data_IF_961919526238
#
_entry.id   IF_961919526238
#
_cell.length_a   1.000
_cell.length_b   1.000
_cell.length_c   1.000
_cell.angle_alpha   90.00
_cell.angle_beta   90.00
_cell.angle_gamma   90.00
#
_symmetry.space_group_name_H-M   'P 1'
#
loop_
_entity.id
_entity.type
_entity.pdbx_description
1 polymer ?
#
# COMPACT_ATOMS: atom_id res chain seq x y z
N UNK A 1 -8.05 -31.07 -2.13
CA UNK A 1 -8.83 -29.75 -2.75
C UNK A 1 -9.64 -28.68 -1.42
N UNK A 2 -8.71 -29.11 -0.06
CA UNK A 2 -9.50 -28.62 1.08
C UNK A 2 -8.10 -27.03 1.64
N UNK A 3 -7.31 -26.29 0.48
CA UNK A 3 -6.24 -25.91 1.28
C UNK A 3 -6.49 -24.38 1.01
N UNK A 4 -7.54 -24.28 0.55
CA UNK A 4 -7.08 -22.89 -0.17
C UNK A 4 -7.96 -21.79 0.55
N UNK A 5 -8.96 -21.69 1.19
CA UNK A 5 -10.02 -21.52 2.44
C UNK A 5 -9.50 -20.65 2.79
N UNK A 6 -8.33 -20.68 3.60
CA UNK A 6 -7.14 -19.72 4.64
C UNK A 6 -6.97 -18.61 3.95
N UNK A 7 -6.75 -18.88 2.86
CA UNK A 7 -5.95 -17.18 2.16
C UNK A 7 -7.24 -16.72 1.55
N UNK A 8 -8.19 -17.40 1.26
CA UNK A 8 -9.46 -16.31 0.66
C UNK A 8 -10.11 -16.13 1.87
N UNK A 9 -10.04 -16.36 2.47
CA UNK A 9 -10.74 -15.66 3.91
C UNK A 9 -9.69 -14.54 3.97
N UNK A 10 -8.65 -14.82 4.41
CA UNK A 10 -8.08 -13.30 4.57
C UNK A 10 -7.95 -12.55 3.53
N UNK A 11 -7.76 -13.20 2.35
CA UNK A 11 -8.53 -11.92 1.32
C UNK A 11 -9.93 -11.52 1.50
N UNK A 12 -10.48 -12.29 1.86
CA UNK A 12 -12.15 -12.15 2.08
C UNK A 12 -12.30 -10.43 3.32
N UNK A 13 -11.81 -11.04 4.48
CA UNK A 13 -11.47 -10.10 5.24
C UNK A 13 -10.70 -8.59 5.05
N UNK A 14 -10.00 -8.79 4.35
CA UNK A 14 -9.22 -7.56 3.13
C UNK A 14 -10.77 -6.82 2.95
N UNK A 15 -11.33 -7.66 1.66
CA UNK A 15 -11.82 -7.49 0.71
C UNK A 15 -13.59 -6.74 1.29
N UNK A 16 -13.52 -7.25 2.90
CA UNK A 16 -14.31 -6.63 3.24
C UNK A 16 -14.98 -4.89 3.37
N UNK A 17 -13.63 -4.73 3.86
CA UNK A 17 -13.28 -3.58 4.16
C UNK A 17 -13.42 -2.61 3.02
N UNK A 18 -13.00 -3.12 2.02
CA UNK A 18 -13.14 -2.25 0.69
C UNK A 18 -14.47 -2.76 -0.06
N UNK A 19 -15.34 -3.49 0.41
CA UNK A 19 -16.63 -4.08 -0.40
C UNK A 19 -17.55 -2.77 0.00
N UNK A 20 -17.62 -2.29 0.82
CA UNK A 20 -18.55 -1.22 1.52
C UNK A 20 -19.12 0.16 -0.04
N UNK A 21 -19.19 -0.21 -0.76
CA UNK A 21 -20.14 0.30 -1.86
C UNK A 21 -20.19 -0.19 -3.25
N UNK A 22 -20.54 -0.52 -3.83
CA UNK A 22 -20.31 -0.33 -5.19
C UNK A 22 -20.70 0.65 -6.33
N UNK A 23 -21.33 1.89 -5.34
CA UNK A 23 -21.52 3.17 -5.55
C UNK A 23 -19.86 4.02 -6.26
N UNK A 24 -18.63 3.73 -5.61
CA UNK A 24 -17.70 4.44 -5.33
C UNK A 24 -16.89 4.36 -7.13
N UNK A 25 -17.49 2.82 -7.71
CA UNK A 25 -16.83 2.97 -9.40
C UNK A 25 -17.53 4.05 -10.12
N UNK A 26 -19.11 4.34 -10.21
CA UNK A 26 -19.52 5.63 -11.03
C UNK A 26 -18.84 6.62 -10.51
N UNK A 27 -18.63 7.14 -9.35
CA UNK A 27 -18.05 8.34 -8.66
C UNK A 27 -16.43 8.37 -9.49
N UNK A 28 -15.81 7.73 -9.05
CA UNK A 28 -14.29 7.30 -10.09
C UNK A 28 -14.48 7.73 -11.37
N UNK A 29 -15.48 7.34 -11.86
CA UNK A 29 -15.95 7.31 -13.51
C UNK A 29 -15.95 9.23 -13.98
N UNK A 30 -16.67 10.06 -12.67
CA UNK A 30 -16.54 11.62 -12.82
C UNK A 30 -15.29 12.37 -13.11
N UNK A 31 -14.00 11.96 -12.41
CA UNK A 31 -13.42 12.31 -12.58
C UNK A 31 -11.95 12.55 -12.96
N UNK A 32 -12.41 11.30 -13.88
CA UNK A 32 -12.22 11.68 -15.92
C UNK A 32 -12.59 12.68 -16.85
N UNK A 33 -14.01 13.37 -16.34
CA UNK A 33 -14.68 13.96 -16.98
C UNK A 33 -13.77 15.79 -17.61
N UNK A 34 -13.43 15.95 -17.13
CA UNK A 34 -12.22 17.24 -17.19
C UNK A 34 -11.13 16.58 -17.98
N UNK A 35 -10.80 15.86 -19.17
CA UNK A 35 -9.99 15.58 -19.90
C UNK A 35 -8.56 14.94 -18.86
N UNK A 36 -7.82 14.19 -19.47
CA UNK A 36 -6.72 13.47 -18.93
C UNK A 36 -5.83 14.32 -17.90
N UNK A 37 -5.74 15.31 -18.10
CA UNK A 37 -4.79 16.22 -17.42
C UNK A 37 -5.25 16.23 -16.23
N UNK A 38 -6.63 16.74 -16.50
CA UNK A 38 -7.13 17.39 -14.87
C UNK A 38 -7.57 16.23 -14.17
N UNK A 39 -7.94 14.62 -14.97
CA UNK A 39 -8.32 13.73 -14.71
C UNK A 39 -7.21 12.96 -13.45
N UNK A 40 -6.13 13.46 -14.52
CA UNK A 40 -4.72 12.84 -13.45
C UNK A 40 -4.65 13.21 -12.19
N UNK A 41 -4.35 14.42 -12.22
CA UNK A 41 -4.16 15.91 -10.87
C UNK A 41 -5.17 15.23 -9.73
N UNK A 42 -6.54 15.12 -10.62
CA UNK A 42 -7.82 14.76 -9.53
C UNK A 42 -7.38 13.31 -9.20
N UNK A 43 -7.38 12.25 -9.49
CA UNK A 43 -6.81 10.82 -9.05
C UNK A 43 -5.88 10.78 -7.84
N UNK A 44 -5.14 11.74 -8.73
CA UNK A 44 -3.57 11.55 -7.74
C UNK A 44 -3.97 12.58 -6.17
N UNK A 45 -4.88 13.22 -6.36
CA UNK A 45 -4.86 13.92 -5.12
C UNK A 45 -6.16 12.74 -4.14
N UNK A 46 -7.17 12.61 -4.68
CA UNK A 46 -8.12 11.31 -4.00
C UNK A 46 -6.89 9.85 -3.92
N UNK A 47 -6.18 9.47 -4.34
CA UNK A 47 -5.55 8.29 -4.11
C UNK A 47 -4.20 8.35 -3.26
N UNK A 48 -3.93 10.05 -2.97
CA UNK A 48 -2.71 9.73 -2.55
C UNK A 48 -2.87 9.37 -0.93
N UNK A 49 -3.82 9.03 -0.28
CA UNK A 49 -3.48 8.59 1.00
C UNK A 49 -3.04 6.66 0.92
N UNK A 50 -4.24 6.29 -0.31
CA UNK A 50 -3.62 4.95 -0.71
C UNK A 50 -2.16 4.69 -0.80
N UNK A 51 -1.57 5.44 -1.80
CA UNK A 51 -0.37 4.94 -2.27
C UNK A 51 0.63 5.00 -1.26
N UNK A 52 0.61 6.06 0.14
CA UNK A 52 1.53 6.30 0.92
C UNK A 52 1.11 5.10 2.00
N UNK A 53 0.07 4.81 2.13
CA UNK A 53 -0.42 3.67 3.28
C UNK A 53 0.18 2.72 2.56
N UNK A 54 0.08 1.90 1.51
CA UNK A 54 0.40 0.70 1.02
C UNK A 54 2.21 0.69 0.41
N UNK A 55 2.70 1.94 0.12
CA UNK A 55 4.14 2.34 0.29
C UNK A 55 4.63 1.43 2.02
N UNK A 56 3.75 2.35 2.66
CA UNK A 56 4.46 1.99 3.72
C UNK A 56 4.03 0.43 4.54
N UNK A 57 3.12 -0.24 4.02
CA UNK A 57 2.99 -1.43 4.19
C UNK A 57 3.84 -2.58 3.30
N UNK A 58 4.30 -2.06 2.18
CA UNK A 58 5.49 -2.89 1.24
C UNK A 58 6.86 -2.68 1.85
N UNK A 59 7.21 -1.55 2.76
CA UNK A 59 8.30 -1.54 3.33
C UNK A 59 8.57 -2.35 4.69
N UNK A 60 7.13 -2.34 5.03
CA UNK A 60 7.02 -2.98 6.99
C UNK A 60 7.25 -4.36 7.84
N UNK A 61 7.32 -4.82 8.38
CA UNK A 61 7.47 -5.82 8.89
C UNK A 61 8.11 -7.28 8.34
N UNK A 62 9.34 -6.93 7.85
CA UNK A 62 10.53 -7.47 6.70
C UNK A 62 11.65 -8.38 8.49
N UNK A 63 11.38 -7.99 9.50
CA UNK A 63 11.59 -8.43 10.70
C UNK A 63 11.57 -7.99 11.94
N UNK A 64 11.50 -8.85 12.88
CA UNK A 64 11.17 -8.96 14.27
C UNK A 64 11.96 -9.08 15.29
N UNK A 65 13.27 -9.34 14.96
CA UNK A 65 14.11 -10.05 15.66
C UNK A 65 15.31 -9.41 14.63
N UNK A 66 16.48 -8.96 15.83
CA UNK A 66 17.53 -9.09 15.24
C UNK A 66 18.52 -10.36 15.36
N UNK A 67 18.00 -11.51 15.81
CA UNK A 67 18.37 -12.71 16.16
C UNK A 67 18.32 -13.42 14.16
N UNK A 68 19.61 -13.81 13.66
CA UNK A 68 19.18 -15.09 12.86
C UNK A 68 18.65 -15.78 13.26
N UNK A 69 17.91 -16.64 12.27
CA UNK A 69 17.19 -18.16 12.34
C UNK A 69 18.44 -19.04 12.57
N UNK A 70 19.46 -19.09 11.75
CA UNK A 70 20.32 -20.21 11.52
C UNK A 70 20.61 -21.22 10.72
N UNK A 71 22.02 -21.90 10.08
CA UNK A 71 22.07 -22.49 9.36
C UNK A 71 20.52 -23.53 9.06
N UNK A 72 19.81 -23.30 7.82
CA UNK A 72 18.76 -24.05 7.12
C UNK A 72 17.33 -24.31 7.97
N UNK A 73 17.53 -23.67 9.00
CA UNK A 73 16.44 -23.53 9.90
C UNK A 73 15.55 -21.98 9.17
N UNK A 74 14.06 -22.03 9.06
CA UNK A 74 12.77 -21.71 8.51
C UNK A 74 11.73 -20.85 9.29
N UNK A 75 11.16 -19.86 8.66
CA UNK A 75 10.12 -19.29 9.29
C UNK A 75 9.08 -18.68 8.27
N UNK A 76 7.89 -19.19 7.96
CA UNK A 76 6.88 -19.03 7.42
C UNK A 76 5.51 -17.87 8.35
N UNK A 77 5.72 -17.07 7.66
CA UNK A 77 4.39 -15.58 8.10
C UNK A 77 3.64 -15.35 7.76
N UNK A 78 2.49 -15.13 8.25
CA UNK A 78 1.25 -14.03 7.75
C UNK A 78 1.03 -13.05 9.03
N UNK A 79 0.85 -11.50 8.04
CA UNK A 79 1.11 -10.66 8.83
C UNK A 79 -0.10 -9.34 8.21
N UNK A 80 -0.79 -8.85 8.56
CA UNK A 80 -1.52 -7.77 8.67
C UNK A 80 -1.00 -6.46 9.08
N UNK A 81 -0.93 -4.85 8.24
CA UNK A 81 -0.63 -4.35 8.89
C UNK A 81 -1.90 -2.90 8.34
N UNK A 82 -1.67 -2.29 8.90
CA UNK A 82 -2.88 -1.12 9.41
C UNK A 82 -1.73 0.46 8.69
N UNK A 83 -2.04 1.57 8.00
CA UNK A 83 -1.32 2.84 8.34
C UNK A 83 -2.52 3.41 8.68
N UNK A 84 -2.38 4.48 9.72
CA UNK A 84 -3.06 5.49 9.85
C UNK A 84 -3.04 6.96 9.16
N UNK A 85 -4.21 6.78 8.25
CA UNK A 85 -4.33 8.31 7.55
C UNK A 85 -4.25 10.05 8.79
N UNK A 86 -3.45 10.35 8.21
CA UNK A 86 -3.54 11.25 9.55
C UNK A 86 -5.10 12.69 8.89
N UNK A 87 -5.41 13.58 9.81
CA UNK A 87 -6.36 14.13 9.61
C UNK A 87 -6.00 15.22 8.42
N UNK A 88 -4.71 15.42 8.27
CA UNK A 88 -4.31 16.34 7.22
C UNK A 88 -4.22 15.51 5.86
N UNK A 89 -4.36 14.29 5.65
CA UNK A 89 -4.77 13.78 4.34
C UNK A 89 -5.88 13.26 3.90
N UNK A 90 -6.94 13.14 5.22
CA UNK A 90 -8.27 13.05 4.53
C UNK A 90 -9.00 14.00 3.98
N UNK A 91 -8.42 15.28 3.23
CA UNK A 91 -9.03 16.07 2.45
C UNK A 91 -8.20 16.57 1.56
N UNK A 92 -8.49 17.02 0.57
CA UNK A 92 -8.05 18.19 -0.66
C UNK A 92 -8.11 19.13 -0.98
N UNK A 93 -8.06 20.53 -1.44
CA UNK A 93 -8.46 21.70 -2.14
C UNK A 93 -7.85 21.35 -3.54
N UNK A 94 -8.92 21.11 -4.71
CA UNK A 94 -8.92 21.36 -6.05
C UNK A 94 -8.28 22.79 -6.72
N UNK A 95 -8.56 23.93 -5.81
CA UNK A 95 -7.64 25.27 -6.02
C UNK A 95 -6.31 24.70 -6.01
N UNK A 96 -5.77 24.41 -5.40
CA UNK A 96 -4.31 23.77 -5.13
C UNK A 96 -4.07 22.79 -6.35
N UNK A 97 -4.71 22.39 -6.97
CA UNK A 97 -4.25 21.21 -8.02
C UNK A 97 -4.04 21.67 -9.08
N UNK A 98 -3.75 23.62 -9.58
CA UNK A 98 -4.08 23.73 -11.08
C UNK A 98 -4.42 22.86 -12.00
N UNK A 99 -5.69 22.62 -12.03
CA UNK A 99 -6.73 22.34 -13.02
C UNK A 99 -6.96 23.24 -13.74
N UNK A 100 -7.27 22.90 -15.04
CA UNK A 100 -7.06 23.87 -16.40
C UNK A 100 -9.00 24.11 -16.69
N UNK A 101 -9.51 22.67 -16.06
CA UNK A 101 -10.85 22.78 -17.20
C UNK A 101 -11.53 22.32 -15.84
N UNK A 102 -11.55 22.64 -14.76
CA UNK A 102 -12.42 22.10 -13.65
C UNK A 102 -11.92 23.08 -12.50
N UNK A 103 -12.95 23.83 -12.25
CA UNK A 103 -13.27 24.82 -11.00
C UNK A 103 -14.78 24.72 -10.16
N UNK A 104 -14.70 24.72 -8.80
CA UNK A 104 -15.92 24.58 -7.85
C UNK A 104 -16.76 25.64 -8.79
N UNK A 105 -17.97 24.94 -8.46
CA UNK A 105 -19.54 25.69 -8.67
C UNK A 105 -19.57 27.01 -8.22
N UNK A 106 -20.37 27.77 -8.36
CA UNK A 106 -20.22 29.10 -7.96
C UNK A 106 -21.41 28.59 -6.07
N UNK A 107 -20.50 29.22 -5.41
CA UNK A 107 -20.99 29.07 -3.99
C UNK A 107 -20.55 27.50 -3.08
N UNK A 108 -20.35 26.59 -4.31
CA UNK A 108 -19.71 25.00 -4.15
C UNK A 108 -18.38 25.39 -3.05
N UNK A 109 -18.20 24.03 -2.51
CA UNK A 109 -16.70 24.10 -1.55
C UNK A 109 -15.88 23.61 -2.57
N UNK A 110 -14.49 24.01 -2.47
CA UNK A 110 -13.65 23.49 -3.23
C UNK A 110 -12.71 22.44 -3.04
N UNK A 111 -13.09 21.95 -1.54
CA UNK A 111 -12.61 20.87 -0.74
C UNK A 111 -13.24 19.59 -1.25
N UNK A 112 -12.18 18.39 -1.33
CA UNK A 112 -13.19 17.33 -1.76
C UNK A 112 -12.34 15.71 -0.77
N UNK A 113 -12.56 14.77 -0.15
CA UNK A 113 -12.22 14.39 1.09
C UNK A 113 -11.60 13.17 -0.06
N UNK A 114 -10.33 12.82 0.33
CA UNK A 114 -9.37 11.46 -0.10
C UNK A 114 -10.01 9.99 -0.06
N UNK A 115 -9.78 9.33 -0.79
CA UNK A 115 -10.43 7.59 -0.72
C UNK A 115 -10.35 7.54 0.75
N UNK A 116 -9.16 7.70 1.77
CA UNK A 116 -9.49 7.16 2.64
C UNK A 116 -10.49 8.55 4.09
N UNK A 117 -10.65 9.68 3.24
CA UNK A 117 -11.37 10.30 3.52
C UNK A 117 -12.58 10.19 4.51
N UNK A 118 -13.46 11.48 4.72
CA UNK A 118 -15.03 10.93 5.69
C UNK A 118 -15.82 10.56 4.24
N UNK A 119 -16.95 9.90 4.72
CA UNK A 119 -17.69 9.04 3.59
C UNK A 119 -18.94 10.10 3.84
N UNK A 120 -18.72 11.31 2.85
CA UNK A 120 -19.47 12.32 2.64
C UNK A 120 -18.71 13.14 1.28
N UNK A 121 -19.87 13.44 -0.14
CA UNK A 121 -19.59 13.70 -1.12
C UNK A 121 -18.56 15.34 -1.10
N UNK A 122 -17.31 15.66 -1.55
CA UNK A 122 -16.77 16.63 -1.45
C UNK A 122 -17.71 17.32 -2.50
N UNK A 123 -16.80 18.66 -2.58
CA UNK A 123 -18.15 19.96 -3.72
C UNK A 123 -18.14 19.85 -4.70
N UNK A 124 -19.30 20.36 -5.25
CA UNK A 124 -19.79 20.23 -6.83
C UNK A 124 -18.71 21.32 -7.29
N UNK A 125 -18.31 20.42 -8.73
CA UNK A 125 -17.58 21.18 -9.86
C UNK A 125 -17.93 20.97 -10.88
N UNK A 126 -17.91 22.66 -11.62
CA UNK A 126 -18.51 22.57 -12.86
C UNK A 126 -17.00 22.58 -14.18
N UNK A 127 -17.30 22.05 -15.38
CA UNK A 127 -16.54 21.96 -16.32
C UNK A 127 -16.25 22.94 -17.49
N UNK A 128 -15.02 23.26 -17.72
CA UNK A 128 -15.07 24.33 -18.56
C UNK A 128 -14.03 23.62 -19.99
N UNK A 129 -14.89 24.39 -20.88
CA UNK A 129 -13.88 24.19 -22.30
C UNK A 129 -12.43 24.80 -22.22
N UNK A 130 -11.62 24.51 -22.63
CA UNK A 130 -10.64 24.63 -22.81
C UNK A 130 -10.18 26.59 -23.18
N UNK A 131 -11.21 27.32 -23.56
CA UNK A 131 -11.16 28.48 -24.12
C UNK A 131 -11.78 28.80 -22.50
N UNK A 132 -12.20 28.23 -21.79
CA UNK A 132 -12.81 28.72 -20.38
C UNK A 132 -14.30 28.89 -20.12
N UNK A 133 -14.99 28.33 -21.12
CA UNK A 133 -16.65 28.36 -21.51
C UNK A 133 -17.31 27.40 -20.63
N UNK A 134 -17.98 27.59 -19.83
CA UNK A 134 -18.40 26.63 -19.13
C UNK A 134 -19.35 26.15 -20.01
N UNK A 135 -19.42 24.32 -19.26
CA UNK A 135 -19.91 23.47 -20.55
C UNK A 135 -21.67 23.61 -19.89
N UNK A 136 -22.42 23.84 -18.64
CA UNK A 136 -22.88 23.93 -18.32
C UNK A 136 -23.10 22.12 -17.42
N UNK A 137 -22.05 21.47 -17.64
CA UNK A 137 -21.77 19.98 -16.82
C UNK A 137 -21.20 20.40 -15.15
N UNK A 138 -21.67 19.61 -14.79
CA UNK A 138 -20.92 19.32 -12.90
C UNK A 138 -20.94 18.06 -12.63
N UNK A 139 -20.10 17.29 -11.40
CA UNK A 139 -20.22 16.65 -10.72
C UNK A 139 -19.64 16.90 -9.38
N UNK A 140 -19.79 16.13 -8.57
CA UNK A 140 -19.82 16.20 -7.32
C UNK A 140 -18.42 15.21 -7.16
N UNK A 141 -17.38 15.69 -5.91
CA UNK A 141 -16.13 15.43 -5.92
C UNK A 141 -16.28 14.02 -5.22
N UNK A 142 -15.83 12.87 -5.36
CA UNK A 142 -16.13 11.52 -4.98
C UNK A 142 -16.30 11.52 -3.08
N UNK A 143 -16.72 10.25 -2.72
CA UNK A 143 -16.31 10.63 -1.19
C UNK A 143 -15.95 9.73 -1.17
N UNK A 144 -15.06 9.56 0.55
CA UNK A 144 -14.51 9.06 0.96
C UNK A 144 -14.95 7.63 1.58
N UNK A 145 -14.13 6.63 2.14
CA UNK A 145 -14.68 5.45 2.37
C UNK A 145 -15.14 5.46 3.86
N UNK A 146 -14.74 6.49 5.39
CA UNK A 146 -15.17 6.71 6.09
C UNK A 146 -13.95 6.17 7.25
N UNK A 147 -13.35 5.13 6.36
CA UNK A 147 -12.48 4.75 7.33
C UNK A 147 -10.88 5.02 6.96
N UNK A 148 -10.62 5.56 7.89
CA UNK A 148 -8.65 6.40 7.80
C UNK A 148 -7.55 5.09 8.31
N UNK A 149 -7.77 4.05 7.43
CA UNK A 149 -6.66 3.07 7.72
C UNK A 149 -6.72 2.41 6.20
N UNK A 150 -5.48 2.50 5.61
CA UNK A 150 -5.06 1.64 4.73
C UNK A 150 -4.32 0.31 5.33
N UNK A 151 -4.86 -0.67 4.81
CA UNK A 151 -4.92 -1.79 5.28
C UNK A 151 -3.73 -2.53 4.44
N UNK A 152 -2.94 -3.57 4.63
CA UNK A 152 -2.11 -4.43 3.54
C UNK A 152 -2.02 -6.02 4.49
N UNK A 153 -1.89 -6.68 3.39
CA UNK A 153 -1.30 -7.86 4.05
C UNK A 153 -0.05 -8.49 3.36
N UNK A 154 0.82 -9.38 4.35
CA UNK A 154 1.85 -9.95 3.37
C UNK A 154 2.16 -11.55 3.89
N UNK A 155 2.60 -12.25 2.93
CA UNK A 155 2.81 -13.52 3.25
C UNK A 155 4.37 -13.63 3.16
N UNK A 156 5.34 -14.07 3.96
CA UNK A 156 6.97 -14.35 3.75
C UNK A 156 7.22 -15.75 4.28
N UNK A 157 8.52 -15.99 4.13
CA UNK A 157 9.17 -16.88 3.84
C UNK A 157 10.53 -16.81 4.70
N UNK A 158 11.00 -17.52 5.50
CA UNK A 158 12.85 -16.61 5.61
C UNK A 158 13.90 -17.69 5.68
N UNK A 159 14.26 -18.03 5.12
CA UNK A 159 15.75 -19.29 5.37
C UNK A 159 16.76 -18.86 6.15
N UNK A 160 17.50 -19.39 7.14
CA UNK A 160 18.60 -19.48 7.75
C UNK A 160 19.56 -19.61 6.99
N UNK A 161 21.05 -18.75 7.01
CA UNK A 161 22.26 -19.00 5.91
C UNK A 161 23.06 -19.19 6.85
N UNK A 162 24.41 -20.08 6.45
CA UNK A 162 25.66 -19.73 6.88
C UNK A 162 26.31 -18.24 7.56
N UNK A 163 26.97 -17.76 8.36
CA UNK A 163 27.23 -16.46 8.91
C UNK A 163 25.82 -15.91 9.44
N UNK A 164 25.56 -15.99 10.10
CA UNK A 164 24.23 -15.66 10.80
C UNK A 164 23.17 -14.31 9.38
N UNK A 165 23.25 -15.37 8.31
CA UNK A 165 22.67 -14.48 7.42
C UNK A 165 20.94 -14.77 6.77
N UNK A 166 20.38 -14.27 7.04
CA UNK A 166 19.07 -14.80 6.62
C UNK A 166 18.55 -14.49 5.32
N UNK A 167 17.61 -14.58 4.39
CA UNK A 167 16.99 -14.46 3.37
C UNK A 167 15.78 -14.83 3.80
N UNK A 168 14.63 -13.54 2.68
CA UNK A 168 13.51 -13.87 3.46
C UNK A 168 12.56 -13.85 1.12
N UNK A 169 11.27 -14.72 1.17
CA UNK A 169 10.90 -14.14 0.15
C UNK A 169 9.67 -13.64 0.53
N UNK A 170 9.02 -12.93 -0.15
CA UNK A 170 7.70 -12.13 -0.16
C UNK A 170 6.74 -12.42 -1.38
N UNK A 171 5.65 -13.72 -0.98
CA UNK A 171 5.44 -14.34 -2.61
C UNK A 171 3.57 -14.42 -1.85
N UNK A 172 2.88 -13.13 -3.02
CA UNK A 172 1.22 -13.61 -3.11
C UNK A 172 1.40 -13.74 -4.80
N UNK A 173 0.99 -14.78 -5.43
CA UNK A 173 0.51 -15.59 -6.33
C UNK A 173 -1.04 -14.53 -7.15
N UNK A 174 -0.64 -14.01 -8.59
CA UNK A 174 -2.03 -13.70 -8.92
C UNK A 174 -3.73 -14.18 -7.95
N UNK A 175 -3.57 -13.63 -7.85
CA UNK A 175 -5.62 -13.71 -6.81
C UNK A 175 -6.46 -12.87 -7.72
N UNK A 176 -7.18 -13.57 -7.97
CA UNK A 176 -8.68 -12.23 -8.68
C UNK A 176 -9.92 -12.38 -7.50
N UNK A 177 -9.67 -11.01 -7.21
CA UNK A 177 -10.60 -10.97 -6.10
C UNK A 177 -12.40 -11.02 -6.30
N UNK A 178 -12.54 -10.78 -7.78
CA UNK A 178 -13.95 -10.81 -8.39
C UNK A 178 -13.85 -10.35 -9.86
N UNK A 179 -14.93 -10.82 -10.69
CA UNK A 179 -14.97 -10.11 -11.28
C UNK A 179 -14.62 -8.32 -12.21
N UNK A 180 -15.24 -8.02 -10.77
CA UNK A 180 -15.14 -6.19 -10.92
C UNK A 180 -13.93 -6.01 -10.10
N UNK A 181 -13.43 -6.64 -9.15
CA UNK A 181 -11.76 -6.33 -8.48
C UNK A 181 -11.13 -6.60 -8.93
N UNK A 182 -10.92 -7.14 -9.75
CA UNK A 182 -9.38 -7.13 -10.49
C UNK A 182 -8.66 -8.03 -9.81
N UNK A 183 -7.47 -7.97 -10.16
CA UNK A 183 -6.36 -9.24 -9.32
C UNK A 183 -5.10 -8.34 -8.65
N UNK A 184 -4.41 -8.97 -7.90
CA UNK A 184 -3.58 -8.72 -7.25
C UNK A 184 -2.48 -9.52 -6.71
N UNK A 185 -1.50 -9.18 -6.76
CA UNK A 185 -0.31 -10.14 -6.53
C UNK A 185 0.74 -9.46 -6.03
N UNK A 186 1.86 -10.03 -5.28
CA UNK A 186 2.68 -9.40 -4.58
C UNK A 186 4.46 -10.32 -4.80
N UNK A 187 5.73 -10.16 -5.04
CA UNK A 187 6.38 -10.42 -4.66
C UNK A 187 7.87 -9.39 -4.22
N UNK A 188 8.60 -10.50 -3.73
CA UNK A 188 9.69 -9.60 -2.67
C UNK A 188 11.15 -10.27 -1.87
N UNK A 189 11.85 -9.49 -2.32
CA UNK A 189 13.24 -10.02 -1.46
C UNK A 189 13.98 -8.97 -0.19
N UNK A 190 14.53 -10.14 0.81
CA UNK A 190 15.09 -9.29 1.72
C UNK A 190 16.22 -10.31 2.49
N UNK A 191 17.03 -9.47 3.14
CA UNK A 191 18.04 -10.26 3.63
C UNK A 191 18.44 -9.69 4.89
N UNK A 192 18.89 -10.12 6.00
CA UNK A 192 18.87 -9.33 7.34
C UNK A 192 20.69 -10.42 7.98
N UNK A 193 21.41 -9.47 8.50
CA UNK A 193 22.37 -10.25 8.60
C UNK A 193 22.59 -9.24 10.64
N UNK A 194 22.47 -10.45 11.21
CA UNK A 194 23.50 -10.79 12.61
C UNK A 194 24.72 -10.02 12.71
N UNK A 195 24.83 -9.09 13.66
CA UNK A 195 26.00 -8.50 13.35
C UNK A 195 27.29 -8.93 14.66
N UNK A 196 26.72 -8.84 15.46
CA UNK A 196 27.34 -9.29 16.92
C UNK A 196 28.54 -10.99 16.76
N UNK A 197 27.90 -11.98 16.18
CA UNK A 197 28.90 -13.09 15.41
C UNK A 197 29.75 -13.32 14.51
N UNK A 198 29.84 -11.94 14.18
CA UNK A 198 30.23 -11.54 12.70
C UNK A 198 32.00 -11.01 13.01
N UNK A 199 31.82 -10.16 14.38
CA UNK A 199 32.61 -8.97 14.64
C UNK A 199 33.40 -9.71 15.69
N UNK A 200 32.45 -10.14 16.82
CA UNK A 200 32.77 -10.40 17.95
C UNK A 200 33.44 -12.31 18.36
N UNK A 201 34.17 -12.70 18.90
CA UNK A 201 34.80 -13.91 19.32
C UNK A 201 33.52 -14.34 20.07
N UNK A 202 32.92 -15.84 20.48
CA UNK A 202 32.31 -16.37 21.29
C UNK A 202 32.01 -15.96 22.30
N UNK A 203 33.24 -15.66 23.09
CA UNK A 203 33.53 -15.30 24.95
C UNK A 203 32.84 -13.66 24.82
N UNK A 204 33.07 -12.54 23.75
CA UNK A 204 32.56 -11.27 23.63
C UNK A 204 31.66 -11.38 23.36
N UNK A 205 30.64 -12.28 22.79
CA UNK A 205 29.41 -12.12 22.36
C UNK A 205 28.29 -12.37 23.60
N UNK A 206 28.63 -13.14 24.03
CA UNK A 206 28.03 -13.91 25.70
C UNK A 206 27.66 -12.55 26.63
N UNK A 207 29.04 -11.56 26.85
CA UNK A 207 28.94 -10.02 27.97
C UNK A 207 27.77 -9.29 26.92
N UNK A 208 27.93 -9.07 25.87
CA UNK A 208 26.74 -7.92 25.26
C UNK A 208 24.87 -8.86 25.58
N UNK A 209 24.01 -8.18 25.91
CA UNK A 209 22.87 -8.55 26.37
C UNK A 209 21.41 -8.42 25.18
N UNK A 210 22.07 -7.92 24.11
CA UNK A 210 21.18 -7.51 22.96
C UNK A 210 21.51 -8.36 21.86
N UNK A 211 21.13 -8.77 20.75
CA UNK A 211 21.21 -8.42 19.31
C UNK A 211 21.27 -7.79 18.60
N UNK A 212 21.89 -7.48 17.53
CA UNK A 212 22.05 -6.13 17.09
C UNK A 212 22.41 -6.95 14.58
N UNK A 213 21.33 -6.11 14.58
CA UNK A 213 21.06 -6.89 13.13
C UNK A 213 20.84 -5.25 12.07
N UNK A 214 21.21 -5.67 10.46
CA UNK A 214 21.35 -5.28 9.59
C UNK A 214 20.02 -6.01 8.48
N UNK A 215 19.15 -5.47 7.94
CA UNK A 215 18.13 -5.53 7.07
C UNK A 215 17.97 -4.86 6.25
N UNK A 216 17.21 -5.25 4.80
CA UNK A 216 16.57 -4.63 3.93
C UNK A 216 16.18 -5.48 2.88
N UNK A 217 15.05 -5.33 2.84
CA UNK A 217 14.10 -5.36 1.61
C UNK A 217 13.88 -4.97 0.51
N UNK A 218 13.20 -5.67 -0.69
CA UNK A 218 12.31 -5.15 -1.67
C UNK A 218 10.76 -5.67 -1.92
N UNK A 219 9.67 -4.95 -2.04
CA UNK A 219 8.33 -5.57 -2.26
C UNK A 219 7.75 -4.82 -3.12
N UNK A 220 7.48 -5.33 -4.49
CA UNK A 220 6.39 -4.94 -5.48
C UNK A 220 5.06 -5.25 -5.43
N UNK A 221 4.17 -4.64 -5.40
CA UNK A 221 2.42 -4.62 -5.61
C UNK A 221 2.91 -4.91 -6.93
N UNK A 222 1.57 -5.93 -7.63
CA UNK A 222 1.10 -5.43 -9.12
C UNK A 222 -0.68 -5.60 -8.93
N UNK A 223 -1.43 -4.26 -9.34
CA UNK A 223 -2.63 -4.68 -9.33
C UNK A 223 -3.45 -4.28 -10.62
N UNK A 224 -4.38 -4.78 -10.81
CA UNK A 224 -4.75 -4.97 -12.10
C UNK A 224 -6.56 -4.71 -12.47
N UNK A 225 -7.23 -4.04 -12.70
CA UNK A 225 -8.64 -3.65 -12.04
C UNK A 225 -8.89 -3.10 -13.58
N UNK A 226 -9.51 -4.49 -14.52
CA UNK A 226 -10.43 -4.01 -15.59
C UNK A 226 -11.54 -3.51 -15.20
N UNK A 227 -11.97 -2.09 -16.74
CA UNK A 227 -13.01 -1.59 -16.08
C UNK A 227 -13.79 -1.87 -17.76
N UNK A 228 -15.31 -1.28 -17.39
CA UNK A 228 -16.35 -1.60 -18.41
C UNK A 228 -16.95 0.13 -18.18
N UNK A 229 -16.38 1.37 -18.91
CA UNK A 229 -16.68 2.31 -18.91
C UNK A 229 -17.38 2.40 -20.13
N UNK A 230 -18.98 2.88 -20.06
CA UNK A 230 -19.64 3.26 -21.34
C UNK A 230 -20.15 2.22 -22.24
N UNK A 231 -19.98 1.01 -21.86
CA UNK A 231 -20.58 0.00 -22.32
C UNK A 231 -19.66 -0.47 -23.80
N UNK A 232 -18.75 0.13 -24.03
CA UNK A 232 -18.14 -0.12 -25.31
C UNK A 232 -17.05 -1.38 -25.78
N UNK A 233 -17.56 -2.25 -26.04
CA UNK A 233 -17.96 -3.65 -26.47
C UNK A 233 -16.22 -3.46 -26.98
N UNK A 234 -15.24 -3.40 -26.78
CA UNK A 234 -13.75 -3.52 -27.10
C UNK A 234 -13.16 -2.63 -27.16
N UNK A 235 -13.01 -2.07 -25.28
CA UNK A 235 -12.45 -0.87 -25.50
C UNK A 235 -10.63 -1.33 -24.62
N UNK A 236 -11.08 -2.58 -24.16
CA UNK A 236 -9.69 -3.33 -23.15
C UNK A 236 -9.29 -2.23 -21.76
N UNK A 237 -10.32 -1.69 -21.72
CA UNK A 237 -9.55 -0.41 -20.38
C UNK A 237 -9.75 -1.13 -19.19
N UNK A 238 -8.86 -1.07 -18.48
CA UNK A 238 -8.07 -1.09 -17.17
C UNK A 238 -7.34 -0.26 -16.62
N UNK A 239 -7.39 -0.26 -15.39
CA UNK A 239 -6.17 0.48 -14.98
C UNK A 239 -5.13 -0.58 -13.51
N UNK A 240 -3.83 -0.49 -14.35
CA UNK A 240 -2.70 -1.02 -13.85
C UNK A 240 -1.76 -0.48 -12.98
N UNK A 241 -1.85 -0.77 -11.99
CA UNK A 241 -0.99 0.07 -10.84
C UNK A 241 0.44 -1.02 -10.48
N UNK A 242 1.23 -0.21 -10.19
CA UNK A 242 2.68 -0.99 -9.86
C UNK A 242 2.69 -0.30 -8.54
N UNK A 243 3.16 -0.82 -7.34
CA UNK A 243 3.96 0.02 -6.45
C UNK A 243 5.32 -1.00 -5.84
N UNK A 244 6.32 -0.21 -5.86
CA UNK A 244 7.25 -0.97 -5.22
C UNK A 244 8.01 -0.01 -3.88
N UNK A 245 8.09 -0.91 -2.86
CA UNK A 245 9.14 -0.59 -1.51
C UNK A 245 10.65 -0.97 -1.22
N UNK A 246 11.02 -0.05 -1.01
CA UNK A 246 12.51 -0.50 -0.51
C UNK A 246 12.66 0.09 0.90
N UNK A 247 13.44 -0.47 1.78
CA UNK A 247 13.71 -0.34 2.81
C UNK A 247 15.03 -0.87 3.61
N UNK A 248 15.92 -0.26 4.68
CA UNK A 248 16.98 -0.23 5.08
C UNK A 248 16.96 0.11 6.74
N UNK A 249 17.14 -0.92 7.56
CA UNK A 249 16.77 -1.26 8.95
C UNK A 249 18.31 -1.55 9.80
N UNK A 250 18.41 -1.02 10.65
CA UNK A 250 19.15 -1.45 11.77
C UNK A 250 18.15 -1.73 13.32
N UNK A 251 18.51 -3.03 13.91
CA UNK A 251 17.42 -3.33 14.36
C UNK A 251 18.34 -3.95 15.67
N UNK A 252 17.95 -3.56 16.80
CA UNK A 252 18.22 -4.11 18.27
C UNK A 252 17.24 -5.57 18.73
N UNK A 253 17.43 -6.08 19.12
CA UNK A 253 16.62 -7.07 20.44
C UNK A 253 16.88 -7.63 21.28
N UNK A 254 16.49 -8.34 22.23
CA UNK A 254 16.79 -9.16 23.05
C UNK A 254 15.48 -10.11 23.65
N UNK A 255 16.43 -11.41 23.25
CA UNK A 255 15.05 -12.60 24.02
C UNK A 255 15.36 -12.69 25.46
N UNK A 256 14.15 -12.78 25.68
CA UNK A 256 13.85 -13.31 27.14
C UNK A 256 12.83 -14.39 27.22
N UNK A 257 13.14 -15.32 27.21
CA UNK A 257 12.15 -16.62 27.20
C UNK A 257 11.69 -17.06 26.29
N UNK A 258 10.39 -17.01 26.16
CA UNK A 258 9.51 -16.55 24.93
C UNK A 258 9.55 -15.46 24.72
N UNK A 259 9.62 -14.47 25.12
CA UNK A 259 9.11 -12.91 24.74
C UNK A 259 10.43 -12.22 24.32
N UNK A 260 10.33 -11.40 22.79
CA UNK A 260 11.91 -10.76 21.83
C UNK A 260 11.00 -9.62 21.93
N UNK A 261 11.55 -8.73 22.94
CA UNK A 261 11.31 -6.97 22.56
C UNK A 261 12.47 -6.83 21.26
N UNK A 262 11.73 -5.77 20.78
CA UNK A 262 12.89 -5.10 19.24
C UNK A 262 12.41 -3.79 18.99
N UNK A 263 13.64 -3.26 18.71
CA UNK A 263 13.53 -1.93 18.14
C UNK A 263 14.20 -1.46 16.74
N UNK A 264 14.17 -0.72 16.15
CA UNK A 264 14.63 -0.68 14.69
C UNK A 264 14.16 1.07 14.42
N UNK A 265 15.16 1.27 13.65
CA UNK A 265 15.69 2.98 12.88
C UNK A 265 15.93 2.45 11.67
N UNK A 266 15.49 2.98 10.95
CA UNK A 266 15.94 2.89 9.16
C UNK A 266 15.67 3.62 8.23
N UNK A 267 15.43 3.50 6.69
CA UNK A 267 15.24 4.42 5.88
C UNK A 267 14.41 3.82 4.77
N UNK A 268 13.27 4.78 4.50
CA UNK A 268 12.50 3.85 3.21
C UNK A 268 11.95 4.58 2.18
N UNK A 269 11.54 4.36 1.11
CA UNK A 269 11.06 4.46 0.13
C UNK A 269 9.91 3.57 -0.79
N UNK A 270 9.37 4.42 -1.15
CA UNK A 270 8.15 3.84 -2.16
C UNK A 270 7.83 4.72 -3.59
N UNK A 271 7.41 4.25 -4.39
CA UNK A 271 6.79 4.91 -5.44
C UNK A 271 5.58 3.57 -6.43
N UNK A 272 4.48 4.49 -6.76
CA UNK A 272 3.71 4.33 -7.58
C UNK A 272 3.81 4.69 -8.69
N UNK A 273 3.32 3.38 -9.70
CA UNK A 273 3.19 3.63 -11.31
C UNK A 273 1.64 3.07 -11.56
N UNK A 274 0.83 4.08 -12.01
CA UNK A 274 -1.04 3.78 -12.25
C UNK A 274 -0.59 4.34 -13.35
N UNK A 275 -1.50 3.26 -14.77
CA UNK A 275 -1.77 3.63 -16.06
C UNK A 275 -3.53 3.25 -16.00
N UNK A 276 -4.52 3.89 -16.17
CA UNK A 276 -5.46 3.97 -17.13
C UNK A 276 -5.19 3.47 -18.47
N UNK A 277 -5.53 2.41 -18.77
CA UNK A 277 -5.08 1.47 -20.33
C UNK A 277 -6.33 1.34 -21.18
N UNK A 278 -6.26 1.38 -22.61
CA UNK A 278 -7.78 1.13 -23.19
C UNK A 278 -8.22 2.68 -23.52
N UNK A 279 -8.97 2.38 -24.54
CA UNK A 279 -9.78 3.34 -24.92
C UNK A 279 -10.95 3.60 -24.59
N UNK A 280 -11.21 5.44 -24.19
CA UNK A 280 -12.18 5.66 -23.63
C UNK A 280 -12.96 7.36 -24.26
N UNK A 281 -13.76 6.89 -24.48
CA UNK A 281 -14.84 8.04 -25.04
C UNK A 281 -15.39 8.72 -24.39
N UNK A 282 -15.28 10.08 -24.38
CA UNK A 282 -15.49 11.33 -23.28
C UNK A 282 -16.99 12.17 -24.53
N UNK A 283 -18.02 11.92 -23.99
CA UNK A 283 -18.80 12.89 -24.83
C UNK A 283 -19.21 14.13 -23.99
N UNK A 284 -18.55 15.69 -25.08
CA UNK A 284 -18.69 16.34 -24.47
C UNK A 284 -19.68 17.40 -25.05
N UNK A 285 -20.97 16.85 -24.99
CA UNK A 285 -21.97 17.71 -25.23
C UNK A 285 -22.02 17.76 -27.09
N UNK A 286 -21.64 18.66 -27.85
CA UNK A 286 -21.41 18.39 -28.77
C UNK A 286 -19.98 17.95 -29.56
N UNK A 287 -18.75 17.37 -29.06
CA UNK A 287 -17.72 16.87 -29.23
C UNK A 287 -17.31 15.41 -28.80
N UNK A 288 -17.25 14.51 -29.47
CA UNK A 288 -16.85 12.98 -28.87
C UNK A 288 -15.47 12.80 -28.90
N UNK A 289 -14.71 13.36 -27.67
CA UNK A 289 -13.11 12.79 -27.87
C UNK A 289 -13.26 11.78 -27.03
N UNK A 290 -12.01 11.11 -28.06
CA UNK A 290 -11.40 9.53 -27.61
C UNK A 290 -9.96 9.99 -27.51
N UNK A 291 -10.06 9.12 -26.05
CA UNK A 291 -8.63 9.35 -25.67
C UNK A 291 -8.07 7.70 -25.50
N UNK A 292 -6.72 7.41 -25.81
CA UNK A 292 -5.55 6.50 -25.94
C UNK A 292 -4.86 5.99 -24.21
N UNK A 293 -5.11 5.34 -23.91
CA UNK A 293 -4.17 5.02 -22.64
C UNK A 293 -4.35 6.51 -22.16
N UNK A 294 -5.56 7.14 -21.29
CA UNK A 294 -5.64 9.00 -20.99
C UNK A 294 -4.76 9.22 -19.40
N UNK A 295 -4.35 7.86 -18.79
CA UNK A 295 -3.89 8.46 -17.34
C UNK A 295 -2.31 7.57 -17.43
N UNK A 296 -1.26 8.39 -16.89
CA UNK A 296 -0.13 7.96 -16.33
C UNK A 296 0.28 8.43 -15.43
N UNK A 297 0.27 7.34 -13.64
CA UNK A 297 0.81 8.66 -12.48
C UNK A 297 1.79 7.99 -12.38
N UNK A 298 2.74 8.92 -12.17
CA UNK A 298 4.76 8.37 -11.71
C UNK A 298 4.63 9.11 -10.78
N UNK A 299 5.10 8.52 -9.19
CA UNK A 299 5.21 9.29 -8.64
C UNK A 299 6.16 8.60 -7.68
N UNK A 300 6.76 9.44 -6.64
CA UNK A 300 7.19 8.67 -5.17
C UNK A 300 6.42 9.21 -4.17
N UNK A 301 5.72 8.27 -3.14
CA UNK A 301 4.79 8.58 -2.43
C UNK A 301 5.18 8.38 -0.99
N UNK A 302 6.83 7.89 -0.73
CA UNK A 302 7.21 8.11 0.62
C UNK A 302 8.75 7.98 0.47
N UNK A 303 9.72 9.06 0.99
CA UNK A 303 10.83 8.93 0.99
C UNK A 303 11.49 9.60 2.65
N UNK A 304 12.03 8.37 3.00
CA UNK A 304 12.56 9.09 4.55
C UNK A 304 12.46 8.06 5.82
N UNK A 305 13.21 8.80 6.86
CA UNK A 305 13.62 7.97 8.12
C UNK A 305 12.16 7.18 8.94
N UNK A 306 12.47 6.11 9.36
CA UNK A 306 11.43 5.00 10.27
C UNK A 306 12.07 4.72 11.46
N UNK A 307 10.77 4.58 12.51
CA UNK A 307 11.50 3.72 13.84
C UNK A 307 10.19 3.18 14.04
N UNK A 308 10.59 1.66 14.52
CA UNK A 308 9.65 0.77 14.85
C UNK A 308 10.09 0.43 16.50
N UNK A 309 9.04 0.21 17.09
CA UNK A 309 9.06 -1.03 17.98
C UNK A 309 8.50 -2.42 17.93
N UNK A 310 8.66 -3.32 18.60
CA UNK A 310 7.71 -3.87 18.40
C UNK A 310 7.79 -5.52 19.24
N UNK A 311 7.46 -6.89 19.21
CA UNK A 311 7.96 -7.75 20.19
C UNK A 311 7.55 -9.09 19.10
N UNK A 312 8.29 -10.19 19.27
CA UNK A 312 8.03 -11.63 18.98
C UNK A 312 7.48 -12.22 20.06
N UNK A 313 6.94 -13.18 20.13
CA UNK A 313 6.08 -14.00 21.07
C UNK A 313 6.69 -15.77 20.44
N UNK A 314 7.19 -16.58 21.30
CA UNK A 314 7.73 -17.72 20.54
C UNK A 314 7.20 -19.05 21.59
N UNK A 315 6.32 -19.63 21.05
CA UNK A 315 6.06 -20.93 21.86
C UNK A 315 6.13 -22.18 20.91
N UNK A 316 6.99 -22.56 21.31
CA UNK A 316 7.37 -23.88 20.24
C UNK A 316 7.62 -23.33 18.95
N UNK A 317 6.94 -23.75 17.87
CA UNK A 317 7.13 -23.84 16.54
C UNK A 317 6.23 -22.40 15.96
N UNK A 318 5.29 -22.39 16.84
CA UNK A 318 4.58 -20.97 16.73
C UNK A 318 5.19 -19.40 17.35
N UNK A 319 4.46 -18.44 16.15
CA UNK A 319 5.16 -17.53 16.90
C UNK A 319 4.24 -16.20 16.46
N UNK A 320 4.15 -15.01 17.39
CA UNK A 320 3.20 -13.81 17.21
C UNK A 320 4.12 -12.91 17.13
N UNK A 321 3.67 -11.81 16.20
CA UNK A 321 4.44 -10.57 16.16
C UNK A 321 3.33 -9.74 16.17
N UNK A 322 3.60 -8.37 17.20
CA UNK A 322 3.11 -7.20 16.90
C UNK A 322 4.26 -6.00 17.30
N UNK A 323 3.51 -4.76 16.61
CA UNK A 323 4.96 -3.69 16.08
C UNK A 323 3.90 -2.48 15.35
N UNK A 324 5.01 -1.28 16.36
CA UNK A 324 4.27 -0.14 15.85
C UNK A 324 5.63 0.59 14.82
N UNK A 325 5.05 1.23 14.07
CA UNK A 325 5.95 2.16 13.38
C UNK A 325 5.53 3.49 13.33
N UNK A 326 6.57 4.32 13.38
CA UNK A 326 6.76 6.00 13.10
C UNK A 326 6.84 6.20 12.11
N UNK A 327 6.26 6.63 11.16
CA UNK A 327 6.60 6.99 9.95
C UNK A 327 6.31 8.63 9.34
N UNK A 328 5.97 8.54 7.78
CA UNK A 328 5.07 9.43 6.90
C UNK A 328 3.71 9.64 7.47
N UNK A 329 3.79 7.96 7.92
CA UNK A 329 1.93 8.08 8.75
C UNK A 329 2.48 6.97 9.51
N UNK A 330 1.91 6.89 10.99
CA UNK A 330 1.56 5.83 11.78
C UNK A 330 1.46 4.80 11.63
N UNK A 331 1.86 3.44 11.65
CA UNK A 331 1.04 2.06 11.44
C UNK A 331 1.14 1.15 12.63
N UNK A 332 0.23 0.23 12.45
CA UNK A 332 0.84 -0.95 13.22
C UNK A 332 0.79 -2.29 11.88
N UNK A 333 1.38 -2.82 12.90
CA UNK A 333 1.21 -4.42 12.35
C UNK A 333 1.27 -5.42 13.31
N UNK A 334 0.67 -6.97 12.64
CA UNK A 334 0.18 -7.80 13.64
C UNK A 334 0.67 -9.11 12.62
N UNK A 335 1.09 -10.19 13.07
CA UNK A 335 1.11 -11.32 12.60
C UNK A 335 1.34 -12.59 13.08
N UNK A 336 0.88 -13.66 12.86
CA UNK A 336 1.24 -14.99 13.43
C UNK A 336 2.24 -15.78 12.16
N UNK A 337 3.21 -16.77 12.80
CA UNK A 337 4.61 -17.57 11.94
C UNK A 337 4.69 -19.19 12.60
N UNK A 338 4.99 -19.55 11.52
CA UNK A 338 5.31 -21.01 12.18
C UNK A 338 6.64 -21.29 11.59
N UNK A 339 7.54 -21.59 12.40
CA UNK A 339 8.63 -22.27 11.46
C UNK A 339 10.08 -22.51 13.05
N UNK A 340 10.94 -23.07 12.81
CA UNK A 340 12.46 -23.60 13.61
C UNK A 340 13.17 -22.92 13.47
N UNK A 341 13.79 -22.00 14.54
CA UNK A 341 14.91 -21.05 14.75
C UNK A 341 15.05 -21.00 16.52
N UNK A 342 16.37 -20.16 16.54
CA UNK A 342 17.01 -19.27 17.56
C UNK A 342 15.69 -18.92 18.86
#
# INVERSE_FOLDING_TARGET
>A
MKKCYFLKALCALFLLVMAQKASAQQDVGDLFVGGPADATKLINAYFDPLYKGLGLGLTDGWSNTAQSKGFLKFDVRVSVSGAFVPQSARSYDVNTLGLSNIKPALGASSIGPTAFGDDQEGGKMQIYTSSGVPTGKFFNLPQGVGFHVVPSAQIQATLGLPKNIDVTLRAMPKIKLGSDLGSLSMIGFGAKVELLPLFMGSTTEKLIPVDIAIAGGFTQYKYNLPLNINNTSNSDQRIDAKFNGVNFDAIVSKKIMFFTPFASIGYQTSNTNLKALGTYKFEDGTNNATYVDPISVKQTDIDGVRGSLGFQLKFGFFKFYGSYTQAKYSMVNAGFGFGIGK
#
